data_IF_430958497161
#
_entry.id   IF_430958497161
#
_cell.length_a   1.000
_cell.length_b   1.000
_cell.length_c   1.000
_cell.angle_alpha   90.00
_cell.angle_beta   90.00
_cell.angle_gamma   90.00
#
_symmetry.space_group_name_H-M   'P 1'
#
loop_
_entity.id
_entity.type
_entity.pdbx_description
1 polymer ?
#
# COMPACT_ATOMS: atom_id res chain seq x y z
N UNK A 1 4.62 -5.66 41.31
CA UNK A 1 3.28 -5.58 40.27
C UNK A 1 3.31 -6.39 39.37
N UNK A 2 2.00 -6.94 39.41
CA UNK A 2 1.44 -8.12 38.11
C UNK A 2 1.49 -7.37 37.01
N UNK A 3 2.05 -8.15 35.45
CA UNK A 3 2.07 -7.41 34.56
C UNK A 3 0.70 -8.38 34.01
N UNK A 4 -0.17 -6.99 33.66
CA UNK A 4 -1.96 -7.69 32.85
C UNK A 4 -1.16 -7.42 31.80
N UNK A 5 -0.73 -8.53 31.10
CA UNK A 5 -1.04 -9.12 29.54
C UNK A 5 -1.67 -8.70 28.76
N UNK A 6 -1.81 -7.35 28.00
CA UNK A 6 -3.00 -7.35 27.40
C UNK A 6 -3.51 -8.33 26.54
N UNK A 7 -4.54 -8.14 26.73
CA UNK A 7 -5.95 -9.26 25.84
C UNK A 7 -7.22 -8.84 25.29
N UNK A 8 -6.76 -8.83 24.07
CA UNK A 8 -7.97 -8.07 23.19
C UNK A 8 -9.46 -8.76 23.95
N UNK A 9 -10.13 -7.72 23.58
CA UNK A 9 -11.76 -7.75 24.17
C UNK A 9 -12.26 -8.59 23.37
N UNK A 10 -12.37 -10.39 23.96
CA UNK A 10 -13.27 -11.47 23.55
C UNK A 10 -14.46 -11.07 22.74
N UNK A 11 -14.54 -10.72 21.76
CA UNK A 11 -15.42 -10.69 20.46
C UNK A 11 -16.71 -11.81 21.14
N UNK A 12 -17.73 -10.71 21.44
CA UNK A 12 -19.13 -11.57 21.67
C UNK A 12 -19.27 -12.72 21.32
N UNK A 13 -19.19 -13.97 21.64
CA UNK A 13 -19.32 -15.10 20.94
C UNK A 13 -20.46 -15.12 19.98
N UNK A 14 -20.62 -15.34 18.82
CA UNK A 14 -21.58 -14.95 17.66
C UNK A 14 -22.13 -13.92 16.67
N UNK A 15 -21.50 -13.18 16.64
CA UNK A 15 -21.28 -12.05 16.05
C UNK A 15 -20.05 -12.15 15.04
N UNK A 16 -20.15 -12.53 13.33
CA UNK A 16 -19.01 -12.14 13.26
C UNK A 16 -18.81 -10.63 12.52
N UNK A 17 -17.54 -9.95 11.78
CA UNK A 17 -17.71 -8.56 11.53
C UNK A 17 -18.79 -8.38 10.85
N UNK A 18 -18.79 -9.27 9.88
CA UNK A 18 -19.96 -9.15 8.55
C UNK A 18 -21.39 -8.91 9.17
N UNK A 19 -21.46 -9.59 10.30
CA UNK A 19 -23.05 -9.66 10.69
C UNK A 19 -23.03 -8.51 11.41
N UNK A 20 -21.92 -7.53 12.45
CA UNK A 20 -22.09 -6.79 13.05
C UNK A 20 -22.19 -5.21 11.67
N UNK A 21 -21.84 -5.34 10.78
CA UNK A 21 -22.20 -4.62 9.60
C UNK A 21 -23.16 -4.33 9.05
N UNK A 22 -24.06 -5.86 8.85
CA UNK A 22 -25.39 -6.32 8.48
C UNK A 22 -26.22 -6.01 9.12
N UNK A 23 -26.19 -6.02 10.42
CA UNK A 23 -27.26 -5.78 11.69
C UNK A 23 -26.81 -4.21 11.90
N UNK A 24 -25.90 -3.61 11.77
CA UNK A 24 -26.11 -1.78 11.83
C UNK A 24 -26.43 -1.00 9.94
N UNK A 25 -26.35 -2.16 8.88
CA UNK A 25 -27.73 -1.68 8.30
C UNK A 25 -28.82 -1.83 7.99
N UNK A 26 -29.05 -2.65 9.10
CA UNK A 26 -30.33 -3.39 9.71
C UNK A 26 -31.28 -2.18 10.63
N UNK A 27 -30.25 -1.74 11.57
CA UNK A 27 -30.28 -1.15 12.86
C UNK A 27 -31.15 0.31 12.11
N UNK A 28 -30.83 0.61 11.24
CA UNK A 28 -31.13 2.07 10.51
C UNK A 28 -32.27 2.08 9.67
N UNK A 29 -32.94 1.04 9.85
CA UNK A 29 -34.17 0.85 9.17
C UNK A 29 -35.47 0.54 10.19
N UNK A 30 -35.10 0.14 11.82
CA UNK A 30 -35.82 -0.21 12.57
C UNK A 30 -35.89 1.01 13.75
N UNK A 31 -34.60 1.72 14.42
CA UNK A 31 -33.99 2.11 15.37
C UNK A 31 -34.61 3.64 15.60
N UNK A 32 -35.32 4.00 14.59
CA UNK A 32 -35.84 5.61 14.70
C UNK A 32 -36.85 6.04 15.62
N UNK A 33 -36.90 5.15 16.92
CA UNK A 33 -37.71 5.36 17.55
C UNK A 33 -37.32 5.18 19.08
N UNK A 34 -36.14 4.79 19.76
CA UNK A 34 -35.70 4.39 21.28
C UNK A 34 -34.36 5.05 21.41
N UNK A 35 -33.75 5.91 20.51
CA UNK A 35 -32.61 6.81 21.24
C UNK A 35 -32.57 7.95 20.59
N UNK A 36 -33.28 8.79 21.32
CA UNK A 36 -33.37 10.33 21.05
C UNK A 36 -32.27 10.89 20.07
N UNK A 37 -32.84 11.36 18.31
CA UNK A 37 -32.37 12.15 18.36
C UNK A 37 -32.58 13.21 18.46
N UNK A 38 -31.41 14.36 18.84
CA UNK A 38 -31.30 15.66 18.81
C UNK A 38 -32.20 16.65 17.68
N UNK A 39 -33.41 16.60 18.03
CA UNK A 39 -34.02 17.92 16.77
C UNK A 39 -33.67 19.09 16.53
N UNK A 40 -32.22 19.23 16.41
CA UNK A 40 -31.34 20.02 15.88
C UNK A 40 -30.64 19.82 14.60
N UNK A 41 -31.46 19.62 13.61
CA UNK A 41 -30.76 19.11 12.16
C UNK A 41 -32.14 19.18 10.78
N UNK A 42 -33.62 18.99 11.57
CA UNK A 42 -34.37 19.39 10.32
C UNK A 42 -34.61 20.62 9.74
N UNK A 43 -33.23 21.01 8.89
CA UNK A 43 -33.66 21.99 7.96
C UNK A 43 -32.62 22.56 6.96
N UNK A 44 -31.76 21.37 7.26
CA UNK A 44 -30.33 21.31 5.97
C UNK A 44 -30.81 20.89 4.90
N UNK A 45 -30.88 21.46 3.80
CA UNK A 45 -31.10 20.56 2.27
C UNK A 45 -29.75 20.17 2.28
N UNK A 46 -29.32 18.81 2.25
CA UNK A 46 -27.97 17.62 1.61
C UNK A 46 -27.28 18.44 0.90
N UNK A 47 -26.35 18.88 1.45
CA UNK A 47 -25.33 19.70 0.75
C UNK A 47 -25.03 18.90 -0.87
N UNK A 48 -25.39 20.00 -2.09
CA UNK A 48 -25.29 19.11 -3.76
C UNK A 48 -24.10 18.28 -3.63
N UNK A 49 -24.47 17.05 -4.21
CA UNK A 49 -23.34 16.13 -4.72
C UNK A 49 -22.13 16.82 -4.96
N UNK A 50 -20.81 16.06 -4.48
CA UNK A 50 -20.07 17.30 -5.14
C UNK A 50 -19.74 16.50 -6.81
N UNK A 51 -18.99 17.30 -7.61
CA UNK A 51 -18.67 16.74 -9.06
C UNK A 51 -17.45 16.60 -8.89
N UNK A 52 -17.54 15.48 -9.49
CA UNK A 52 -16.22 14.45 -10.05
C UNK A 52 -16.23 13.72 -11.14
N UNK A 53 -15.21 13.68 -11.84
CA UNK A 53 -14.61 12.69 -12.40
C UNK A 53 -14.60 11.20 -12.96
N UNK A 54 -15.17 10.51 -11.52
CA UNK A 54 -15.08 9.10 -11.06
C UNK A 54 -15.69 8.50 -12.07
N UNK A 55 -16.52 9.42 -12.56
CA UNK A 55 -17.57 8.38 -14.17
C UNK A 55 -16.63 8.09 -14.92
N UNK A 56 -15.35 9.03 -15.41
CA UNK A 56 -14.60 8.57 -16.51
C UNK A 56 -13.65 7.59 -16.13
N UNK A 57 -13.29 7.52 -15.09
CA UNK A 57 -12.58 6.36 -14.46
C UNK A 57 -13.32 4.99 -14.52
N UNK A 58 -14.12 4.97 -14.67
CA UNK A 58 -15.38 3.77 -14.53
C UNK A 58 -15.37 3.52 -15.84
N UNK A 59 -15.29 3.85 -16.85
CA UNK A 59 -15.30 4.24 -18.50
C UNK A 59 -14.12 2.92 -18.82
N UNK A 60 -13.06 2.76 -17.84
CA UNK A 60 -11.94 2.20 -18.58
C UNK A 60 -12.06 0.42 -18.25
N UNK A 61 -11.49 0.11 -19.67
CA UNK A 61 -12.64 -1.20 -19.43
C UNK A 61 -11.54 -2.10 -18.46
N UNK A 62 -12.16 -2.65 -17.59
CA UNK A 62 -11.63 -4.38 -17.15
C UNK A 62 -10.71 -4.96 -17.90
N UNK A 63 -9.35 -5.33 -17.46
CA UNK A 63 -8.83 -6.51 -17.90
C UNK A 63 -8.64 -7.57 -17.27
N UNK A 64 -7.98 -8.43 -17.33
CA UNK A 64 -7.90 -9.78 -16.24
C UNK A 64 -7.09 -9.48 -15.12
N UNK A 65 -6.18 -8.35 -15.28
CA UNK A 65 -5.97 -7.95 -13.71
C UNK A 65 -6.16 -6.82 -13.08
N UNK A 66 -7.21 -6.56 -13.99
CA UNK A 66 -8.15 -5.00 -13.10
C UNK A 66 -8.83 -5.58 -11.28
N UNK A 67 -8.69 -4.67 -10.79
CA UNK A 67 -8.94 -4.81 -9.28
C UNK A 67 -10.04 -5.79 -9.64
N UNK A 68 -11.17 -6.98 -8.34
CA UNK A 68 -9.98 -7.07 -7.63
C UNK A 68 -8.92 -8.23 -7.71
N UNK A 69 -8.74 -8.49 -8.90
CA UNK A 69 -7.51 -9.26 -9.28
C UNK A 69 -8.09 -10.65 -9.41
N UNK A 70 -6.82 -11.52 -9.71
CA UNK A 70 -7.08 -13.14 -10.08
C UNK A 70 -7.57 -13.94 -8.76
N UNK A 71 -7.01 -13.08 -7.71
CA UNK A 71 -7.09 -14.03 -6.36
C UNK A 71 -8.62 -12.82 -5.36
N UNK A 72 -9.66 -13.18 -5.47
CA UNK A 72 -10.40 -12.94 -4.32
C UNK A 72 -10.03 -12.47 -3.15
N UNK A 73 -9.75 -11.50 -2.38
CA UNK A 73 -9.78 -11.64 -1.03
C UNK A 73 -8.92 -12.28 -0.05
N UNK A 74 -8.08 -13.44 -0.85
CA UNK A 74 -7.19 -14.26 -0.12
C UNK A 74 -5.65 -13.24 0.64
N UNK A 75 -5.16 -13.41 1.64
CA UNK A 75 -4.44 -13.38 2.72
C UNK A 75 -3.44 -14.55 3.31
N UNK A 76 -1.88 -14.47 2.76
CA UNK A 76 -1.32 -15.56 3.38
C UNK A 76 -0.79 -14.56 4.34
N UNK A 77 -0.01 -15.13 5.41
CA UNK A 77 0.33 -15.12 6.58
C UNK A 77 1.97 -16.24 6.65
N UNK A 78 3.19 -15.48 6.72
CA UNK A 78 4.26 -16.89 6.80
C UNK A 78 4.98 -15.84 7.70
N UNK A 79 5.68 -17.34 8.86
CA UNK A 79 5.89 -17.03 9.62
C UNK A 79 7.37 -17.99 9.71
N UNK A 80 8.27 -16.81 10.26
CA UNK A 80 9.99 -17.84 10.93
C UNK A 80 10.88 -16.93 11.60
N UNK A 81 10.77 -16.94 13.07
CA UNK A 81 11.79 -16.48 13.85
C UNK A 81 12.69 -16.43 13.43
N UNK A 82 13.83 -17.63 12.72
CA UNK A 82 15.20 -17.52 12.23
C UNK A 82 14.96 -16.11 11.28
N UNK A 83 14.39 -15.38 10.87
CA UNK A 83 14.09 -14.05 9.99
C UNK A 83 15.31 -12.90 11.04
N UNK A 84 15.21 -12.92 11.87
CA UNK A 84 16.08 -12.06 12.40
C UNK A 84 16.33 -12.36 13.45
N UNK A 85 17.56 -12.32 13.52
CA UNK A 85 19.06 -12.73 14.62
C UNK A 85 19.79 -12.07 15.16
N UNK A 86 19.24 -11.65 16.63
CA UNK A 86 19.40 -10.35 17.21
C UNK A 86 18.64 -8.96 16.50
N UNK A 87 19.40 -8.30 16.08
CA UNK A 87 19.39 -6.60 15.24
C UNK A 87 19.20 -7.22 13.62
N UNK A 88 19.86 -7.87 12.74
CA UNK A 88 20.21 -8.57 11.77
C UNK A 88 18.75 -9.31 11.10
N UNK A 89 18.45 -8.91 9.87
CA UNK A 89 18.02 -10.09 9.20
C UNK A 89 18.33 -10.81 8.49
N UNK A 90 18.33 -12.54 8.31
CA UNK A 90 18.81 -13.23 7.17
C UNK A 90 18.15 -13.24 6.31
N UNK A 91 18.99 -12.18 4.86
CA UNK A 91 18.00 -12.92 3.56
C UNK A 91 18.00 -13.87 3.54
N UNK A 92 18.25 -14.89 3.24
CA UNK A 92 18.00 -16.47 2.65
C UNK A 92 16.91 -16.81 3.83
N UNK A 93 16.42 -16.52 5.02
CA UNK A 93 15.72 -16.60 5.42
C UNK A 93 13.99 -15.90 5.10
N UNK A 94 14.75 -14.56 4.81
CA UNK A 94 13.25 -13.97 4.30
C UNK A 94 13.41 -14.70 2.78
N UNK A 95 14.25 -14.43 2.09
CA UNK A 95 14.17 -15.14 0.46
C UNK A 95 13.09 -16.41 0.20
N UNK A 96 13.48 -17.05 1.65
CA UNK A 96 12.18 -18.61 1.54
C UNK A 96 11.18 -18.07 2.39
N UNK A 97 10.74 -16.75 2.87
CA UNK A 97 9.50 -16.64 3.09
C UNK A 97 8.44 -15.88 1.97
N UNK A 98 9.60 -14.95 1.38
CA UNK A 98 8.38 -14.45 -0.15
C UNK A 98 8.07 -15.62 -0.77
N UNK A 99 9.07 -16.25 -1.17
CA UNK A 99 8.59 -17.48 -1.96
C UNK A 99 7.95 -18.39 -1.34
N UNK A 100 7.81 -18.75 -0.17
CA UNK A 100 6.30 -19.32 0.63
C UNK A 100 4.89 -18.59 0.14
N UNK A 101 5.13 -17.34 0.81
CA UNK A 101 4.16 -16.34 0.57
C UNK A 101 3.63 -16.69 -0.92
N UNK A 102 4.33 -15.98 -2.02
CA UNK A 102 3.92 -16.32 -3.40
C UNK A 102 3.44 -17.63 -3.80
N UNK A 103 3.90 -18.81 -3.24
CA UNK A 103 3.57 -20.15 -3.56
C UNK A 103 2.26 -20.31 -2.79
N UNK A 104 2.72 -20.00 -1.45
CA UNK A 104 1.02 -20.06 -0.45
C UNK A 104 -0.27 -19.27 -1.46
N UNK A 105 -0.15 -18.22 -1.93
CA UNK A 105 -0.89 -17.34 -1.98
C UNK A 105 -1.77 -17.74 -3.83
N UNK A 106 -0.66 -18.33 -4.69
CA UNK A 106 -1.10 -18.96 -5.88
C UNK A 106 -1.54 -19.77 -5.94
N UNK A 107 -1.05 -20.93 -5.02
CA UNK A 107 -1.02 -22.46 -5.28
C UNK A 107 -0.38 -23.02 -6.35
N UNK A 108 0.53 -22.22 -7.00
CA UNK A 108 1.68 -22.99 -7.98
C UNK A 108 3.15 -22.49 -7.28
N UNK A 109 3.94 -23.02 -7.77
CA UNK A 109 5.56 -23.00 -8.04
C UNK A 109 5.66 -21.64 -8.39
N UNK A 110 6.74 -21.11 -8.29
CA UNK A 110 7.21 -19.87 -8.15
C UNK A 110 7.76 -19.54 -10.25
N UNK A 111 7.39 -20.28 -10.62
CA UNK A 111 7.61 -19.89 -12.28
C UNK A 111 6.39 -19.89 -12.58
N UNK A 112 5.34 -20.95 -12.52
CA UNK A 112 4.29 -20.83 -12.53
C UNK A 112 3.32 -19.38 -12.25
N UNK A 113 3.58 -18.69 -11.15
CA UNK A 113 3.03 -17.92 -10.18
C UNK A 113 3.28 -16.66 -10.36
N UNK A 114 4.61 -16.62 -11.05
CA UNK A 114 5.10 -15.21 -12.18
C UNK A 114 4.44 -14.91 -13.44
N UNK A 115 4.11 -16.23 -14.36
CA UNK A 115 2.90 -16.07 -15.59
C UNK A 115 1.44 -16.01 -15.01
N UNK A 116 1.24 -15.81 -13.89
CA UNK A 116 -0.23 -15.75 -13.38
C UNK A 116 -0.19 -14.04 -12.75
N UNK A 117 0.32 -13.44 -12.69
CA UNK A 117 0.80 -12.08 -11.95
C UNK A 117 1.74 -11.34 -13.25
N UNK A 118 2.49 -11.75 -13.82
CA UNK A 118 3.26 -10.61 -14.57
C UNK A 118 3.27 -11.10 -15.86
N UNK A 119 4.04 -9.96 -16.89
CA UNK A 119 4.56 -10.35 -18.35
C UNK A 119 6.01 -9.87 -17.51
N UNK A 120 7.02 -10.71 -18.66
CA UNK A 120 8.31 -9.98 -18.61
C UNK A 120 8.63 -8.42 -19.45
N UNK A 121 7.70 -8.36 -20.00
CA UNK A 121 7.56 -6.72 -20.46
C UNK A 121 7.40 -5.84 -19.77
N UNK A 122 6.62 -6.30 -18.29
CA UNK A 122 6.25 -5.20 -17.91
C UNK A 122 7.03 -4.21 -16.88
N UNK A 123 6.59 -2.97 -16.27
CA UNK A 123 7.18 -2.41 -15.85
C UNK A 123 6.50 -2.53 -14.71
N UNK A 124 7.55 -2.48 -13.76
CA UNK A 124 6.82 -3.21 -11.63
C UNK A 124 7.24 -2.18 -11.29
N UNK A 125 6.42 -1.41 -10.84
CA UNK A 125 6.55 -0.81 -9.49
C UNK A 125 6.16 -1.27 -8.13
N UNK A 126 7.57 -1.23 -6.92
CA UNK A 126 7.48 -1.41 -5.86
C UNK A 126 7.19 -0.59 -4.48
N UNK A 127 5.94 -0.46 -4.33
CA UNK A 127 5.59 0.60 -3.44
C UNK A 127 6.31 0.34 -2.05
N UNK A 128 7.02 0.89 -1.41
CA UNK A 128 7.87 0.46 -0.13
C UNK A 128 6.99 1.73 1.12
N UNK A 129 7.44 1.42 2.55
CA UNK A 129 7.13 2.27 3.29
C UNK A 129 8.64 2.46 3.84
N UNK A 130 9.23 3.72 3.62
CA UNK A 130 10.32 3.81 4.29
C UNK A 130 10.58 5.10 5.20
N UNK A 131 9.52 4.95 6.15
CA UNK A 131 9.18 5.67 7.50
C UNK A 131 9.98 4.65 8.90
N UNK A 132 10.46 5.30 9.78
CA UNK A 132 10.87 4.42 11.33
C UNK A 132 11.95 4.12 10.85
N UNK A 133 12.80 3.95 10.00
CA UNK A 133 13.60 2.98 10.06
C UNK A 133 15.11 3.26 11.44
N UNK A 134 15.74 1.88 12.44
CA UNK A 134 15.61 0.87 11.53
C UNK A 134 14.03 -0.26 12.00
N UNK A 135 13.05 0.60 12.85
CA UNK A 135 12.21 -0.28 13.28
C UNK A 135 11.47 -0.62 12.57
N UNK A 136 9.94 0.56 12.10
CA UNK A 136 9.33 0.37 11.74
C UNK A 136 8.73 0.58 10.11
N UNK A 137 9.63 0.33 9.31
CA UNK A 137 9.86 0.31 7.90
C UNK A 137 9.85 -0.89 6.91
N UNK A 138 9.14 -1.06 5.48
CA UNK A 138 9.63 -2.27 4.65
C UNK A 138 11.01 -2.20 4.90
N UNK A 139 11.45 -3.51 4.90
CA UNK A 139 12.64 -4.09 5.10
C UNK A 139 13.27 -3.97 3.79
N UNK A 140 14.19 -3.79 3.30
CA UNK A 140 15.12 -4.11 2.11
C UNK A 140 15.37 -5.51 1.56
N UNK A 141 15.82 -6.55 2.48
CA UNK A 141 15.91 -7.65 2.26
C UNK A 141 14.41 -8.33 1.97
N UNK A 142 13.48 -8.21 2.06
CA UNK A 142 12.26 -8.15 1.79
C UNK A 142 12.03 -8.32 0.16
N UNK A 143 12.41 -6.79 -0.18
CA UNK A 143 12.25 -5.84 -1.64
C UNK A 143 13.45 -6.70 -2.47
N UNK A 144 14.49 -7.09 -2.06
CA UNK A 144 15.73 -8.00 -2.56
C UNK A 144 15.23 -9.23 -3.14
N UNK A 145 14.36 -10.13 -2.12
CA UNK A 145 13.93 -11.56 -2.15
C UNK A 145 12.69 -10.74 -3.11
N UNK A 146 12.01 -10.26 -3.33
CA UNK A 146 10.91 -9.93 -4.42
C UNK A 146 11.80 -9.52 -6.08
N UNK A 147 12.41 -8.43 -5.93
CA UNK A 147 13.08 -8.45 -7.25
C UNK A 147 13.50 -9.51 -7.57
N UNK A 148 15.01 -10.22 -6.82
CA UNK A 148 15.30 -11.28 -7.32
C UNK A 148 14.36 -12.13 -7.93
N UNK A 149 13.30 -12.70 -7.75
CA UNK A 149 12.26 -13.31 -7.72
C UNK A 149 11.49 -12.67 -9.73
N UNK A 150 11.55 -11.30 -9.84
CA UNK A 150 11.36 -10.99 -10.71
C UNK A 150 12.08 -10.93 -12.16
N UNK A 151 13.64 -10.91 -11.43
CA UNK A 151 14.63 -10.71 -12.73
C UNK A 151 14.96 -12.14 -13.07
N UNK A 152 14.67 -12.98 -11.85
CA UNK A 152 14.65 -14.61 -12.07
C UNK A 152 14.18 -15.24 -13.22
N UNK A 153 12.58 -14.67 -13.32
CA UNK A 153 11.84 -14.84 -14.31
C UNK A 153 11.71 -13.88 -15.49
N UNK A 154 12.92 -13.19 -15.23
CA UNK A 154 13.25 -12.47 -17.03
C UNK A 154 12.83 -11.03 -16.82
N UNK A 155 12.25 -10.51 -15.84
CA UNK A 155 11.99 -8.67 -16.25
C UNK A 155 13.81 -7.63 -16.20
N UNK A 156 14.35 -7.37 -16.69
CA UNK A 156 14.74 -6.77 -16.35
C UNK A 156 14.86 -5.61 -15.30
N UNK A 157 16.42 -5.28 -14.59
CA UNK A 157 16.21 -4.56 -13.59
C UNK A 157 16.04 -3.27 -13.88
N UNK A 158 16.38 -2.48 -14.94
CA UNK A 158 15.67 -1.35 -15.22
C UNK A 158 14.34 -0.73 -15.74
N UNK A 159 13.37 -2.03 -16.01
CA UNK A 159 11.97 -2.00 -15.84
C UNK A 159 11.41 -2.21 -14.19
N UNK A 160 12.11 -2.36 -13.24
CA UNK A 160 11.91 -2.21 -11.87
C UNK A 160 11.73 -0.42 -10.67
N UNK A 161 10.90 -0.30 -10.36
CA UNK A 161 10.84 0.94 -9.87
C UNK A 161 10.30 0.62 -8.23
N UNK A 162 11.26 0.77 -7.35
CA UNK A 162 11.23 1.33 -5.79
C UNK A 162 10.72 2.65 -5.68
N UNK A 163 9.42 2.53 -5.47
CA UNK A 163 9.26 3.94 -5.01
C UNK A 163 8.14 4.06 -3.72
N UNK A 164 8.32 5.50 -3.15
CA UNK A 164 7.59 6.31 -2.28
C UNK A 164 7.25 7.70 -2.81
N UNK A 165 6.58 8.49 -1.20
CA UNK A 165 6.20 9.58 -1.08
C UNK A 165 7.49 10.29 -0.99
N UNK A 166 8.32 10.18 -0.50
CA UNK A 166 9.96 10.98 -0.33
C UNK A 166 11.16 10.57 -0.16
N UNK A 167 11.79 11.05 -1.33
CA UNK A 167 13.26 10.76 -1.79
C UNK A 167 13.91 10.37 -1.04
N UNK A 168 14.20 11.11 0.12
CA UNK A 168 15.28 11.89 1.33
C UNK A 168 14.97 10.31 2.11
N UNK A 169 13.84 9.98 2.31
CA UNK A 169 13.31 9.06 3.25
C UNK A 169 13.70 7.61 2.63
N UNK A 170 13.29 7.45 1.01
CA UNK A 170 14.12 5.99 0.87
C UNK A 170 15.45 5.94 0.81
N UNK A 171 16.16 7.31 1.05
CA UNK A 171 18.03 7.29 0.66
C UNK A 171 18.25 6.39 2.83
N UNK A 172 17.45 7.10 3.46
CA UNK A 172 17.94 7.45 4.61
C UNK A 172 17.08 5.26 5.21
N UNK A 173 16.58 5.09 4.61
CA UNK A 173 15.98 4.19 4.32
C UNK A 173 16.98 2.95 3.52
N UNK A 174 17.88 2.96 3.09
CA UNK A 174 18.63 2.10 2.34
C UNK A 174 17.91 1.56 1.24
N UNK A 175 17.54 2.50 0.67
CA UNK A 175 16.98 1.91 -0.73
C UNK A 175 17.93 2.84 -1.52
N UNK A 176 19.17 2.37 -1.66
CA UNK A 176 20.01 3.46 -2.61
C UNK A 176 20.38 2.58 -3.86
N UNK A 177 21.19 3.15 -4.90
CA UNK A 177 21.62 2.70 -6.02
C UNK A 177 22.74 1.62 -5.93
N UNK A 178 23.49 1.82 -4.71
CA UNK A 178 24.72 0.95 -4.62
C UNK A 178 23.76 -0.92 -4.09
N UNK A 179 23.44 -0.62 -3.15
CA UNK A 179 22.45 -1.51 -2.68
C UNK A 179 21.05 -2.08 -3.98
N UNK A 180 20.84 -1.55 -4.89
CA UNK A 180 19.97 -1.95 -5.58
C UNK A 180 20.59 -1.65 -7.07
N UNK A 181 21.43 -2.35 -7.62
CA UNK A 181 21.79 -1.77 -8.75
C UNK A 181 21.40 -2.08 -9.74
N UNK A 182 20.81 -0.99 -10.76
CA UNK A 182 20.31 -0.83 -12.00
C UNK A 182 18.86 -0.91 -12.15
N UNK A 183 17.95 -1.03 -10.46
CA UNK A 183 16.90 -0.71 -10.51
C UNK A 183 16.47 0.61 -9.78
N UNK A 184 15.52 1.16 -10.51
CA UNK A 184 15.32 2.53 -10.65
C UNK A 184 14.54 3.08 -8.85
N UNK A 185 15.05 4.06 -8.10
CA UNK A 185 14.33 4.49 -6.74
C UNK A 185 13.82 5.82 -7.23
N UNK A 186 12.05 5.84 -6.98
CA UNK A 186 11.99 7.09 -7.39
C UNK A 186 10.81 7.71 -5.99
N UNK A 187 11.64 8.96 -5.86
CA UNK A 187 10.21 9.67 -4.64
C UNK A 187 9.57 10.54 -5.67
N UNK A 188 7.84 10.05 -5.18
CA UNK A 188 7.30 11.49 -5.78
C UNK A 188 7.08 13.15 -5.81
N UNK A 189 7.77 12.80 -4.44
CA UNK A 189 7.90 14.61 -3.48
C UNK A 189 9.20 14.36 -3.58
N UNK A 190 9.65 15.80 -3.47
CA UNK A 190 11.20 16.31 -2.24
C UNK A 190 11.15 17.63 -1.78
N UNK A 191 11.61 17.83 -0.97
CA UNK A 191 11.82 19.48 -0.32
C UNK A 191 12.44 20.29 -1.15
N UNK A 192 12.05 21.27 -0.99
CA UNK A 192 13.20 22.23 -1.44
C UNK A 192 14.26 21.82 -0.30
N UNK A 193 15.23 21.73 -0.55
CA UNK A 193 16.56 22.07 -0.07
C UNK A 193 17.51 23.38 0.30
N UNK A 194 16.88 24.57 -0.32
CA UNK A 194 17.26 25.54 0.19
C UNK A 194 17.44 26.23 1.49
N UNK A 195 18.12 27.08 1.48
CA UNK A 195 18.66 27.81 2.61
C UNK A 195 17.68 28.16 3.82
N UNK A 196 15.99 28.68 2.56
CA UNK A 196 14.57 28.61 3.09
C UNK A 196 13.72 27.35 3.04
N UNK A 197 14.37 26.40 2.42
CA UNK A 197 13.35 25.27 2.43
C UNK A 197 12.70 25.26 2.99
N UNK A 198 11.73 25.92 3.89
CA UNK A 198 10.40 25.08 4.72
C UNK A 198 8.83 24.66 3.48
N UNK A 199 9.29 25.12 2.32
CA UNK A 199 8.24 25.40 1.40
C UNK A 199 8.18 24.12 0.54
N UNK A 200 7.14 23.91 0.05
CA UNK A 200 7.23 22.58 -1.17
C UNK A 200 6.66 23.56 -2.17
N UNK A 201 7.30 24.48 -2.63
CA UNK A 201 7.08 25.53 -3.68
C UNK A 201 8.46 25.88 -4.01
N UNK A 202 8.59 26.16 -5.37
CA UNK A 202 9.71 27.12 -6.14
C UNK A 202 9.54 28.74 -5.61
N UNK A 203 10.27 29.13 -6.07
CA UNK A 203 10.24 31.04 -6.19
C UNK A 203 8.99 31.25 -7.07
N UNK A 204 8.69 30.49 -7.69
CA UNK A 204 7.36 30.89 -8.30
C UNK A 204 5.93 30.05 -7.88
N UNK A 205 6.68 29.98 -6.90
CA UNK A 205 4.86 29.14 -6.00
C UNK A 205 4.46 27.85 -6.48
N UNK A 206 5.30 27.35 -7.40
CA UNK A 206 4.66 25.78 -8.18
C UNK A 206 5.10 24.90 -6.81
N UNK A 207 4.68 24.04 -6.83
CA UNK A 207 5.12 22.97 -5.81
C UNK A 207 6.62 21.79 -6.62
N UNK A 208 7.40 22.30 -6.07
CA UNK A 208 8.87 21.61 -6.60
C UNK A 208 8.82 20.30 -6.76
N UNK A 209 7.52 19.46 -7.07
CA UNK A 209 7.59 17.83 -7.66
C UNK A 209 6.61 18.15 -8.26
N UNK A 210 6.00 19.34 -8.74
CA UNK A 210 4.85 19.02 -9.88
C UNK A 210 4.95 18.15 -11.39
N UNK A 211 6.50 18.69 -11.52
CA UNK A 211 6.83 17.36 -12.68
C UNK A 211 7.18 15.65 -13.00
N UNK A 212 7.00 15.47 -11.32
CA UNK A 212 7.15 14.32 -11.23
C UNK A 212 5.55 13.50 -11.47
N UNK A 213 4.23 14.31 -11.23
CA UNK A 213 3.11 13.60 -11.78
C UNK A 213 2.54 14.06 -13.23
N UNK A 214 1.85 12.78 -13.92
CA UNK A 214 1.57 12.86 -14.88
C UNK A 214 0.15 13.82 -14.77
N UNK A 215 -0.18 15.44 -15.14
CA UNK A 215 -0.90 16.47 -14.94
C UNK A 215 -2.29 16.12 -15.84
N UNK A 216 -2.21 14.78 -17.12
CA UNK A 216 -3.29 14.61 -17.68
C UNK A 216 -4.33 13.38 -17.02
N UNK A 217 -3.67 12.79 -15.65
CA UNK A 217 -4.10 11.93 -14.93
C UNK A 217 -4.39 12.60 -13.32
N UNK A 218 -5.86 12.97 -13.29
CA UNK A 218 -6.74 13.65 -11.98
C UNK A 218 -7.94 12.85 -11.57
N UNK A 219 -7.73 13.25 -10.29
CA UNK A 219 -9.19 13.05 -9.69
C UNK A 219 -9.42 14.83 -9.48
N UNK A 220 -10.70 15.04 -9.45
CA UNK A 220 -11.68 16.40 -8.83
C UNK A 220 -12.51 15.91 -7.98
N UNK A 221 -12.39 16.69 -7.02
CA UNK A 221 -13.77 16.95 -5.96
C UNK A 221 -14.22 18.44 -6.10
N UNK A 222 -14.92 19.07 -6.72
CA UNK A 222 -15.96 20.30 -6.38
C UNK A 222 -16.90 20.61 -5.53
N UNK A 223 -16.94 21.01 -4.86
CA UNK A 223 -18.22 21.30 -4.18
C UNK A 223 -18.30 22.69 -4.25
#
# INVERSE_FOLDING_TARGET
MKTQKYRSVDCRPGLDRRDFVRSAAGACAAGSLVLGVPLFGQGKEPPPEPETNIADFLKVPKTKHSLPGPFAGKVVEIKNPACLVGDKFDQTVVTKMVENGITSLTGADLKQSFGMLFDKNDVVGLKVNPVGPPLINTRPEVVEAVIRWLVDNGIPTKNIVIWDRFDYMLKDAGYTAERFPGVQIEGLQTMDESENGTKWQDASGKHVSTDNFDQSVYYFAKG
#
